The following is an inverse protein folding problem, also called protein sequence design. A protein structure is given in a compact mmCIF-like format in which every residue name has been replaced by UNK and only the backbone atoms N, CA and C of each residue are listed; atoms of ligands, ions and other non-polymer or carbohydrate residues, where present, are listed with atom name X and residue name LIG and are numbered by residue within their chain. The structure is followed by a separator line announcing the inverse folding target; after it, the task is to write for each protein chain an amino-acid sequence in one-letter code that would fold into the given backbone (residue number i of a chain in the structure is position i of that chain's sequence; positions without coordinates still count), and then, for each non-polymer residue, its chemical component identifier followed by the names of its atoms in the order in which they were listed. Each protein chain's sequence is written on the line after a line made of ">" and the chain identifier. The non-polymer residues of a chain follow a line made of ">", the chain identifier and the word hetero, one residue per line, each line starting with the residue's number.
data_IF_012120945298
#
_entry.id   IF_012120945298
#
_cell.length_a   1.000
_cell.length_b   1.000
_cell.length_c   1.000
_cell.angle_alpha   90.00
_cell.angle_beta   90.00
_cell.angle_gamma   90.00
#
_symmetry.space_group_name_H-M   'P 1'
#
loop_
_entity.id
_entity.type
_entity.pdbx_description
1 polymer ?
#
# COMPACT_ATOMS: atom_id res chain seq x y z
N UNK A 1 -22.03 -3.23 -0.64
CA UNK A 1 -22.54 -2.13 0.08
C UNK A 1 -23.71 -1.61 -0.41
N UNK A 2 -24.23 -2.31 -1.36
CA UNK A 2 -25.61 -2.24 -2.00
C UNK A 2 -26.86 -2.48 -0.62
N UNK A 3 -27.60 -1.83 -0.41
CA UNK A 3 -28.21 -2.45 0.74
C UNK A 3 -28.03 -1.80 2.24
N UNK A 4 -26.64 -0.75 2.22
CA UNK A 4 -26.17 -0.59 3.71
C UNK A 4 -26.02 1.12 3.08
N UNK A 5 -26.40 1.93 2.11
CA UNK A 5 -26.73 3.29 1.57
C UNK A 5 -27.18 4.40 2.33
N UNK A 6 -27.38 4.07 3.46
CA UNK A 6 -28.03 5.23 4.74
C UNK A 6 -27.09 4.58 6.07
N UNK A 7 -26.29 3.53 5.80
CA UNK A 7 -25.26 3.27 7.00
C UNK A 7 -24.27 4.62 7.07
N UNK A 8 -23.57 4.39 8.18
CA UNK A 8 -22.63 5.35 8.28
C UNK A 8 -21.41 4.08 8.38
N UNK A 9 -20.22 4.86 7.51
CA UNK A 9 -19.55 4.25 7.54
C UNK A 9 -18.51 4.57 8.99
N UNK A 10 -18.08 4.25 9.80
CA UNK A 10 -17.24 4.12 10.78
C UNK A 10 -15.75 4.33 10.71
N UNK A 11 -15.32 2.96 10.13
CA UNK A 11 -13.93 2.49 9.37
C UNK A 11 -13.99 1.77 8.45
N UNK A 12 -12.97 2.12 7.77
CA UNK A 12 -12.30 1.26 6.55
C UNK A 12 -11.42 0.60 7.35
N UNK A 13 -11.27 -0.48 7.11
CA UNK A 13 -10.19 -1.59 7.80
C UNK A 13 -9.57 -2.64 6.57
N UNK A 14 -8.64 -1.74 5.97
CA UNK A 14 -7.76 -1.86 4.71
C UNK A 14 -6.65 -2.84 4.93
N UNK A 15 -6.80 -4.39 4.72
CA UNK A 15 -5.81 -5.21 5.27
C UNK A 15 -4.67 -5.25 3.97
N UNK A 16 -3.62 -6.22 4.90
CA UNK A 16 -1.71 -6.03 4.43
C UNK A 16 -1.69 -7.49 4.20
N UNK A 17 -1.16 -8.10 3.71
CA UNK A 17 -0.22 -9.09 3.62
C UNK A 17 1.06 -8.89 5.05
N UNK A 18 1.63 -8.16 5.06
CA UNK A 18 2.90 -7.57 5.50
C UNK A 18 4.13 -7.82 4.76
N UNK A 19 3.89 -8.25 3.77
CA UNK A 19 4.98 -8.17 2.82
C UNK A 19 6.06 -9.51 3.27
N UNK A 20 7.30 -9.51 2.43
CA UNK A 20 7.82 -10.96 2.61
C UNK A 20 8.98 -10.67 3.74
N UNK A 21 9.12 -9.13 4.24
CA UNK A 21 9.57 -8.94 5.19
C UNK A 21 9.14 -8.82 6.87
N UNK A 22 8.20 -9.02 6.58
CA UNK A 22 6.78 -9.02 8.05
C UNK A 22 7.52 -9.76 9.51
N UNK A 23 7.73 -9.18 10.40
CA UNK A 23 8.86 -9.65 11.58
C UNK A 23 10.07 -9.80 11.64
N UNK A 24 10.61 -9.05 10.15
CA UNK A 24 11.93 -8.55 10.24
C UNK A 24 12.32 -7.64 11.29
N UNK A 25 13.59 -7.36 12.11
CA UNK A 25 14.22 -5.81 12.80
C UNK A 25 14.36 -5.18 11.59
N UNK A 26 14.95 -3.73 11.91
CA UNK A 26 15.71 -2.82 11.02
C UNK A 26 17.26 -3.38 10.89
N UNK A 27 17.93 -4.53 11.56
CA UNK A 27 19.25 -4.99 11.81
C UNK A 27 19.23 -6.18 10.52
N UNK A 28 18.25 -6.81 10.69
CA UNK A 28 18.16 -7.67 9.29
C UNK A 28 17.73 -7.35 7.89
N UNK A 29 17.12 -6.10 8.16
CA UNK A 29 16.30 -5.68 6.88
C UNK A 29 17.76 -4.63 5.64
N UNK A 30 18.62 -4.27 6.87
CA UNK A 30 19.88 -3.99 6.42
C UNK A 30 20.62 -5.00 5.49
N UNK A 31 20.46 -6.03 5.65
CA UNK A 31 21.31 -7.49 4.87
C UNK A 31 20.40 -8.21 3.40
N UNK A 32 19.09 -7.17 3.76
CA UNK A 32 18.17 -8.22 2.58
C UNK A 32 18.51 -7.78 1.10
N UNK A 33 18.69 -8.56 0.66
CA UNK A 33 18.47 -8.63 -1.01
C UNK A 33 17.68 -8.39 -1.98
N UNK A 34 17.45 -7.94 -3.40
CA UNK A 34 16.27 -7.40 -3.99
C UNK A 34 15.37 -9.38 -4.29
N UNK A 35 16.53 -10.05 -4.06
CA UNK A 35 16.03 -11.86 -4.62
C UNK A 35 15.14 -12.16 -3.15
N UNK A 36 15.56 -11.80 -2.44
CA UNK A 36 14.56 -11.99 -0.93
C UNK A 36 13.30 -10.91 -1.07
N UNK A 37 13.10 -9.78 -1.42
CA UNK A 37 12.56 -9.29 -1.58
C UNK A 37 11.22 -9.36 -2.39
N UNK A 38 11.86 -9.62 -3.21
CA UNK A 38 10.75 -10.95 -4.57
C UNK A 38 10.10 -11.76 -4.14
N UNK A 39 10.65 -12.46 -3.25
CA UNK A 39 9.80 -13.54 -2.82
C UNK A 39 8.27 -13.76 -1.95
N UNK A 40 7.44 -13.01 -2.33
CA UNK A 40 6.36 -12.64 -1.52
C UNK A 40 5.40 -13.98 -1.33
N UNK A 41 5.28 -14.17 -0.26
CA UNK A 41 4.53 -15.67 0.71
C UNK A 41 3.15 -15.61 -0.13
N UNK A 42 2.56 -15.28 -0.54
CA UNK A 42 0.98 -15.29 -0.97
C UNK A 42 0.73 -14.97 -2.09
N UNK A 43 1.40 -13.41 -2.58
CA UNK A 43 0.92 -13.35 -3.82
C UNK A 43 2.44 -13.18 -5.18
N UNK A 44 1.73 -13.77 -6.57
CA UNK A 44 2.58 -13.55 -7.68
C UNK A 44 2.61 -12.31 -8.26
N UNK A 45 3.37 -11.13 -8.14
CA UNK A 45 3.16 -9.73 -8.42
C UNK A 45 4.32 -9.79 -9.42
N UNK A 46 3.75 -8.31 -10.39
CA UNK A 46 5.15 -7.39 -10.55
C UNK A 46 6.13 -7.01 -9.27
N UNK A 47 7.49 -7.18 -9.79
CA UNK A 47 8.57 -6.66 -9.30
C UNK A 47 8.47 -5.58 -8.54
N UNK A 48 8.05 -4.15 -9.33
CA UNK A 48 7.61 -2.85 -8.29
C UNK A 48 6.57 -2.93 -6.95
N UNK A 49 5.76 -3.69 -7.52
CA UNK A 49 4.60 -3.82 -5.84
C UNK A 49 5.00 -5.03 -5.01
N UNK A 50 5.91 -6.13 -5.66
CA UNK A 50 6.35 -6.80 -4.51
C UNK A 50 7.11 -6.02 -3.85
N UNK A 51 8.17 -5.56 -3.71
CA UNK A 51 8.94 -4.11 -2.99
C UNK A 51 8.14 -3.40 -2.71
N UNK A 52 7.01 -2.38 -3.16
CA UNK A 52 6.39 -1.59 -2.22
C UNK A 52 5.60 -2.16 -1.27
N UNK A 53 5.00 -3.62 -1.43
CA UNK A 53 4.56 -4.41 -0.40
C UNK A 53 5.34 -4.86 0.59
N UNK A 54 6.97 -5.00 0.53
CA UNK A 54 7.78 -5.23 1.13
C UNK A 54 8.17 -4.02 2.22
N UNK A 55 8.13 -2.74 1.64
CA UNK A 55 8.19 -1.64 2.56
C UNK A 55 7.37 -1.35 3.21
N UNK A 56 5.93 -1.57 3.09
CA UNK A 56 4.83 -0.95 3.28
C UNK A 56 4.11 -0.02 2.25
N UNK A 57 4.48 0.36 1.44
CA UNK A 57 4.44 1.69 0.65
C UNK A 57 3.63 1.68 -0.16
N UNK A 58 3.22 0.06 -0.68
CA UNK A 58 1.75 -0.05 -1.75
C UNK A 58 0.98 -0.25 -0.75
N UNK A 59 0.75 -0.22 0.87
CA UNK A 59 -0.64 0.00 1.85
C UNK A 59 -0.65 1.42 2.12
N UNK A 60 0.42 2.05 1.74
CA UNK A 60 0.48 4.01 1.75
C UNK A 60 -0.20 4.68 0.61
N UNK A 61 0.07 4.14 0.02
CA UNK A 61 -0.71 4.29 -1.91
C UNK A 61 -2.42 3.82 -1.69
N UNK A 62 -2.46 3.04 -1.17
CA UNK A 62 -3.71 2.48 -0.87
C UNK A 62 -4.64 3.21 -0.05
N UNK A 63 -3.83 3.79 1.55
CA UNK A 63 -4.86 4.76 1.71
C UNK A 63 -4.53 5.75 1.11
N UNK A 64 -4.16 5.95 0.48
CA UNK A 64 -4.46 7.42 -0.35
C UNK A 64 -5.62 7.58 -1.29
N UNK A 65 -5.69 6.07 -1.88
CA UNK A 65 -6.37 6.26 -2.77
C UNK A 65 -8.12 5.84 -1.87
N UNK A 66 -8.33 4.73 -0.66
CA UNK A 66 -9.33 4.98 0.11
C UNK A 66 -9.92 6.70 0.63
N UNK A 67 -9.30 6.81 0.57
CA UNK A 67 -9.71 8.64 1.15
C UNK A 67 -10.18 9.28 0.09
N UNK A 68 -9.98 9.26 -1.20
CA UNK A 68 -10.45 9.81 -2.47
C UNK A 68 -11.18 8.92 -2.98
N UNK A 69 -11.63 7.58 -3.13
CA UNK A 69 -12.78 6.98 -3.79
C UNK A 69 -13.63 6.58 -2.78
N UNK A 70 -13.54 6.60 -1.84
CA UNK A 70 -14.61 6.36 -0.46
C UNK A 70 -15.24 7.78 0.59
N UNK A 71 -14.32 9.37 -0.26
CA UNK A 71 -14.70 10.19 0.86
C UNK A 71 -14.65 10.05 2.30
N UNK A 72 -13.31 9.34 2.69
CA UNK A 72 -13.27 9.16 4.02
C UNK A 72 -12.16 10.00 4.64
N UNK A 73 -12.26 10.41 5.70
CA UNK A 73 -11.29 11.13 6.45
C UNK A 73 -9.69 10.00 6.69
N UNK A 74 -8.07 10.45 7.13
CA UNK A 74 -7.46 9.66 7.37
C UNK A 74 -7.63 8.90 8.58
N UNK A 75 -8.37 9.44 9.34
CA UNK A 75 -8.61 8.76 10.54
C UNK A 75 -9.60 7.57 10.59
N UNK A 76 -10.33 7.54 9.87
CA UNK A 76 -11.53 6.12 9.65
C UNK A 76 -10.47 5.38 8.89
N UNK A 77 -9.44 5.48 8.02
CA UNK A 77 -8.44 4.53 7.13
C UNK A 77 -7.74 3.73 8.22
N UNK A 78 -8.43 2.74 9.17
CA UNK A 78 -7.00 1.82 9.34
C UNK A 78 -6.33 0.41 8.91
N UNK A 79 -5.15 0.83 8.77
CA UNK A 79 -4.63 -0.47 7.94
C UNK A 79 -4.33 -1.86 9.14
N UNK A 80 -4.27 -2.86 8.60
CA UNK A 80 -4.39 -3.99 9.59
C UNK A 80 -3.78 -4.84 8.57
N UNK A 81 -2.62 -5.68 9.35
CA UNK A 81 -1.57 -7.07 8.81
C UNK A 81 -2.58 -8.21 8.77
N UNK A 82 -2.86 -8.75 7.82
CA UNK A 82 -3.48 -10.27 7.81
C UNK A 82 -2.66 -10.92 6.72
N UNK A 83 -1.82 -12.06 7.59
CA UNK A 83 -0.88 -12.54 6.89
C UNK A 83 -1.17 -13.86 5.75
N UNK A 84 -2.34 -14.04 6.55
CA UNK A 84 -2.98 -15.31 5.33
C UNK A 84 -3.59 -15.08 3.84
N UNK A 85 -3.94 -13.36 3.97
CA UNK A 85 -4.21 -12.75 2.75
C UNK A 85 -5.75 -13.39 2.69
N UNK A 86 -6.54 -13.56 2.93
CA UNK A 86 -7.95 -14.20 2.90
C UNK A 86 -8.92 -13.21 2.68
N UNK A 87 -8.90 -12.64 4.04
CA UNK A 87 -9.82 -11.26 4.35
C UNK A 87 -9.18 -10.17 3.64
N UNK A 88 -9.73 -9.60 2.31
CA UNK A 88 -9.48 -8.94 1.61
C UNK A 88 -10.32 -6.88 1.95
N UNK A 89 -10.15 -6.78 2.84
CA UNK A 89 -10.71 -5.47 3.46
C UNK A 89 -12.19 -5.36 4.10
N UNK A 90 -12.26 -4.63 4.59
CA UNK A 90 -13.65 -4.69 5.73
C UNK A 90 -13.78 -2.98 5.68
N UNK A 91 -15.25 -3.20 6.20
CA UNK A 91 -15.71 -1.89 6.65
C UNK A 91 -16.72 -1.70 7.67
N UNK A 92 -16.07 -0.80 9.04
CA UNK A 92 -16.57 -1.28 10.30
C UNK A 92 -17.91 -0.06 10.20
N UNK A 93 -19.42 -0.47 10.51
CA UNK A 93 -20.46 0.62 10.78
C UNK A 93 -20.04 1.63 12.16
N UNK A 94 -21.40 2.68 12.38
CA UNK A 94 -21.05 3.11 13.43
C UNK A 94 -21.60 2.59 15.14
N UNK A 95 -22.56 1.55 14.34
CA UNK A 95 -23.16 0.18 15.32
C UNK A 95 -21.90 -0.65 16.74
N UNK A 96 -20.55 -0.73 15.36
CA UNK A 96 -19.73 -1.78 15.34
C UNK A 96 -19.56 -2.90 14.71
N UNK A 97 -20.67 -2.82 14.03
CA UNK A 97 -20.94 -4.13 13.09
C UNK A 97 -19.62 -4.15 11.81
N UNK A 98 -18.87 -4.87 11.33
CA UNK A 98 -18.10 -5.19 10.26
C UNK A 98 -18.55 -5.90 9.35
N UNK A 99 -18.15 -5.44 8.08
CA UNK A 99 -18.45 -6.23 6.91
C UNK A 99 -17.14 -6.17 6.31
N UNK A 100 -16.84 -7.90 5.73
CA UNK A 100 -15.61 -7.89 4.94
C UNK A 100 -15.96 -8.94 3.67
N UNK A 101 -15.21 -8.89 2.57
CA UNK A 101 -14.96 -9.60 1.59
C UNK A 101 -13.94 -11.01 1.59
N UNK A 102 -14.28 -11.68 1.91
CA UNK A 102 -13.40 -12.88 2.06
C UNK A 102 -13.34 -13.86 0.80
N UNK A 103 -11.95 -14.17 0.55
CA UNK A 103 -11.29 -15.09 -1.00
C UNK A 103 -9.75 -15.76 -0.79
N UNK A 104 -9.37 -16.98 -1.59
CA UNK A 104 -8.18 -16.66 -1.90
C UNK A 104 -7.64 -15.79 -2.71
N UNK A 105 -6.25 -15.61 -2.38
CA UNK A 105 -5.74 -14.60 -2.82
C UNK A 105 -5.12 -14.61 -4.24
N UNK A 106 -6.28 -14.26 -5.09
CA UNK A 106 -6.75 -13.87 -7.10
C UNK A 106 -7.40 -12.77 -7.16
N UNK A 107 -6.39 -11.78 -7.92
CA UNK A 107 -6.97 -10.80 -8.46
C UNK A 107 -8.10 -11.13 -9.30
N UNK A 108 -8.46 -12.41 -9.97
CA UNK A 108 -9.12 -12.66 -11.09
C UNK A 108 -10.75 -12.47 -10.21
N UNK A 109 -11.27 -12.24 -8.68
CA UNK A 109 -12.10 -12.07 -8.22
C UNK A 109 -12.99 -11.14 -7.89
N UNK A 110 -12.17 -9.99 -7.93
CA UNK A 110 -12.33 -8.51 -7.75
C UNK A 110 -12.68 -8.09 -9.30
N UNK A 111 -11.71 -8.35 -10.13
CA UNK A 111 -11.71 -8.02 -11.28
C UNK A 111 -13.07 -8.75 -12.45
N UNK A 112 -13.25 -10.03 -12.18
CA UNK A 112 -14.49 -10.24 -12.63
C UNK A 112 -15.91 -9.55 -11.75
N UNK A 113 -15.85 -9.91 -10.78
CA UNK A 113 -17.05 -8.66 -10.21
C UNK A 113 -16.96 -7.61 -10.77
N UNK A 114 -16.20 -6.39 -10.54
CA UNK A 114 -15.60 -5.35 -11.60
C UNK A 114 -16.42 -5.02 -12.82
N UNK A 115 -16.19 -6.65 -13.37
CA UNK A 115 -16.88 -5.92 -14.67
C UNK A 115 -18.22 -6.43 -15.15
N UNK A 116 -18.48 -7.58 -14.18
CA UNK A 116 -20.04 -8.18 -14.12
C UNK A 116 -21.17 -7.79 -13.59
N UNK A 117 -20.08 -6.72 -12.76
CA UNK A 117 -21.48 -5.83 -11.52
C UNK A 117 -22.42 -5.73 -12.05
N UNK A 118 -24.11 -6.06 -11.23
CA UNK A 118 -23.74 -6.33 -9.93
C UNK A 118 -23.81 -7.85 -9.82
N UNK A 119 -23.47 -8.91 -10.92
CA UNK A 119 -24.11 -10.05 -11.01
C UNK A 119 -22.83 -10.76 -11.00
N UNK A 120 -23.18 -12.28 -9.58
CA UNK A 120 -22.20 -13.04 -9.94
C UNK A 120 -21.84 -14.13 -10.49
N UNK A 121 -20.74 -14.16 -11.18
CA UNK A 121 -20.66 -15.35 -12.23
C UNK A 121 -19.45 -16.17 -11.71
N UNK A 122 -19.83 -17.79 -12.17
CA UNK A 122 -19.15 -18.64 -12.18
C UNK A 122 -18.08 -18.57 -12.27
N UNK A 123 -16.33 -18.87 -11.14
CA UNK A 123 -15.41 -18.86 -11.73
C UNK A 123 -14.51 -20.14 -11.54
N UNK A 124 -13.47 -20.65 -12.22
CA UNK A 124 -12.50 -21.83 -11.84
C UNK A 124 -11.54 -21.19 -11.37
N UNK A 125 -11.48 -20.54 -9.64
CA UNK A 125 -11.05 -20.26 -8.81
C UNK A 125 -10.76 -21.55 -7.56
N UNK A 126 -9.84 -21.19 -6.52
CA UNK A 126 -9.58 -21.72 -5.64
C UNK A 126 -10.99 -20.99 -5.00
N UNK A 127 -11.33 -22.11 -3.67
CA UNK A 127 -11.96 -21.52 -2.71
C UNK A 127 -11.97 -21.58 -1.13
N UNK A 128 -12.34 -21.19 -0.94
CA UNK A 128 -11.42 -20.83 0.90
C UNK A 128 -11.81 -22.29 1.66
N UNK A 129 -11.36 -22.94 2.23
CA UNK A 129 -12.10 -23.94 2.65
C UNK A 129 -11.38 -23.08 4.43
N UNK A 130 -12.79 -23.60 5.40
CA UNK A 130 -12.79 -23.13 6.42
C UNK A 130 -11.70 -23.93 7.35
N UNK A 131 -11.99 -24.86 6.96
CA UNK A 131 -11.19 -26.42 7.59
C UNK A 131 -9.94 -26.33 7.95
N UNK A 132 -9.38 -26.23 6.73
CA UNK A 132 -7.94 -25.90 6.67
C UNK A 132 -7.55 -24.61 6.75
N UNK A 133 -7.84 -23.94 7.10
CA UNK A 133 -7.76 -22.28 7.02
C UNK A 133 -7.34 -22.02 8.68
N UNK A 134 -8.28 -22.91 9.36
CA UNK A 134 -8.82 -23.07 11.43
C UNK A 134 -8.77 -21.48 11.48
N UNK A 135 -8.09 -20.64 11.40
CA UNK A 135 -8.15 -19.12 11.89
C UNK A 135 -7.79 -18.22 11.20
N UNK A 136 -8.10 -16.93 11.15
CA UNK A 136 -7.58 -15.53 10.90
C UNK A 136 -6.71 -14.98 12.12
N UNK A 137 -5.55 -14.42 11.62
CA UNK A 137 -4.69 -13.68 12.22
C UNK A 137 -4.70 -12.11 12.37
N UNK A 138 -4.37 -11.32 12.95
CA UNK A 138 -4.72 -9.62 12.81
C UNK A 138 -3.35 -9.10 13.59
N UNK A 139 -2.56 -8.13 12.80
CA UNK A 139 -1.33 -7.74 13.66
C UNK A 139 -1.51 -6.22 13.72
N UNK A 140 -0.80 -5.33 14.52
CA UNK A 140 -0.79 -3.86 13.87
C UNK A 140 0.27 -3.77 12.54
N UNK A 141 0.56 -2.93 12.19
CA UNK A 141 1.34 -2.25 11.35
C UNK A 141 2.97 -2.33 11.86
N UNK A 142 3.72 -2.33 12.06
CA UNK A 142 4.98 -2.05 12.59
C UNK A 142 5.62 -1.22 11.68
N UNK A 143 5.09 0.49 12.08
CA UNK A 143 5.32 1.75 11.47
C UNK A 143 6.84 2.61 11.30
N UNK A 144 7.45 1.75 12.38
CA UNK A 144 8.97 2.26 12.69
C UNK A 144 9.85 1.55 12.11
N UNK A 145 9.57 0.20 11.94
CA UNK A 145 10.81 -0.57 10.77
C UNK A 145 10.43 -0.53 9.89
N UNK A 146 8.96 -0.04 9.45
CA UNK A 146 8.37 -0.29 7.64
C UNK A 146 7.81 0.92 7.54
N UNK A 147 9.16 2.13 7.60
CA UNK A 147 7.98 3.62 7.44
C UNK A 147 7.90 4.01 5.95
N UNK A 148 7.66 3.09 5.28
CA UNK A 148 6.68 3.40 4.05
C UNK A 148 5.07 3.87 4.11
N UNK A 149 4.63 3.28 4.90
CA UNK A 149 3.24 3.51 5.67
C UNK A 149 3.17 5.16 6.40
N UNK A 150 4.35 5.02 7.30
CA UNK A 150 4.05 6.40 8.22
C UNK A 150 4.24 7.55 6.93
N UNK A 151 5.29 7.31 6.36
CA UNK A 151 5.56 8.20 5.43
C UNK A 151 4.12 8.60 4.26
N UNK A 152 3.80 7.37 3.83
CA UNK A 152 2.29 7.59 2.74
C UNK A 152 1.17 9.02 3.94
N UNK A 153 0.77 8.26 5.14
CA UNK A 153 0.55 9.26 6.25
C UNK A 153 0.53 10.98 5.94
N UNK A 154 2.05 10.48 6.07
CA UNK A 154 2.26 12.28 6.43
C UNK A 154 2.19 12.69 4.88
N UNK A 155 2.23 12.45 3.85
CA UNK A 155 1.95 12.95 2.65
C UNK A 155 0.27 13.05 2.36
N UNK A 156 -0.24 11.94 3.21
CA UNK A 156 -1.58 12.02 2.50
C UNK A 156 -2.26 13.98 3.41
N UNK A 157 -1.75 13.18 4.47
CA UNK A 157 -2.00 14.42 5.62
C UNK A 157 -1.49 16.18 5.17
N UNK A 158 -0.61 16.29 4.60
CA UNK A 158 0.18 17.57 3.96
C UNK A 158 -0.85 17.63 2.74
N UNK A 159 -1.46 16.46 1.85
CA UNK A 159 -1.98 17.09 0.75
C UNK A 159 -1.28 17.81 -0.26
N UNK A 160 -1.98 18.38 -1.07
CA UNK A 160 -0.94 18.85 -2.36
C UNK A 160 -0.16 18.51 -3.19
N UNK A 161 1.18 18.70 -3.76
CA UNK A 161 2.21 18.26 -4.35
C UNK A 161 2.92 16.71 -3.55
N UNK A 162 2.39 17.28 -1.89
CA UNK A 162 3.29 15.91 -1.52
C UNK A 162 3.01 14.67 -1.92
N UNK A 163 2.12 14.13 -2.30
CA UNK A 163 1.60 12.72 -2.72
C UNK A 163 2.31 12.15 -3.81
N UNK A 164 2.52 13.12 -4.79
CA UNK A 164 3.28 13.04 -6.17
C UNK A 164 4.75 12.78 -5.92
N UNK A 165 5.28 13.87 -4.50
CA UNK A 165 6.87 13.68 -4.39
C UNK A 165 6.84 11.98 -3.89
N UNK A 166 6.38 11.80 -2.98
CA UNK A 166 5.99 10.42 -2.35
C UNK A 166 6.17 9.55 -3.13
N UNK A 167 5.78 9.33 -4.43
CA UNK A 167 5.14 8.22 -5.27
C UNK A 167 6.11 8.54 -6.21
N UNK A 168 6.76 9.54 -6.83
CA UNK A 168 8.06 9.87 -7.54
C UNK A 168 9.31 9.07 -7.01
N UNK A 169 9.60 9.89 -5.49
CA UNK A 169 10.47 8.88 -4.71
C UNK A 169 10.66 7.51 -5.23
N UNK A 170 9.25 6.98 -4.58
CA UNK A 170 9.59 5.70 -4.30
C UNK A 170 9.61 4.63 -5.65
N UNK A 171 9.36 5.48 -6.76
CA UNK A 171 9.30 4.97 -8.05
C UNK A 171 11.27 4.92 -8.52
N UNK A 172 11.70 5.79 -8.37
CA UNK A 172 13.00 5.92 -8.94
C UNK A 172 13.77 5.34 -7.21
N UNK A 173 13.58 5.17 -6.35
CA UNK A 173 14.12 4.23 -4.91
C UNK A 173 14.12 2.53 -5.42
N UNK A 174 12.77 2.54 -5.89
CA UNK A 174 12.58 0.79 -6.09
C UNK A 174 13.15 0.24 -7.63
N UNK A 175 13.05 1.64 -8.33
CA UNK A 175 14.03 1.13 -9.04
C UNK A 175 15.19 1.27 -9.90
N UNK A 176 16.46 1.51 -8.72
CA UNK A 176 17.72 1.44 -7.87
C UNK A 176 17.95 0.57 -7.26
N UNK A 177 16.53 0.43 -6.11
CA UNK A 177 16.79 -1.13 -5.65
C UNK A 177 16.95 -2.16 -6.44
N UNK A 178 16.10 -2.48 -7.47
CA UNK A 178 16.17 -3.54 -8.11
C UNK A 178 17.22 -3.60 -9.09
N UNK A 179 17.96 -2.91 -9.30
CA UNK A 179 19.17 -2.26 -10.12
C UNK A 179 20.52 -2.43 -9.27
N UNK A 180 20.65 -2.74 -7.82
CA UNK A 180 21.22 -3.12 -6.45
C UNK A 180 22.36 -1.83 -6.15
N UNK A 181 22.08 -0.70 -7.01
CA UNK A 181 21.98 0.52 -6.45
C UNK A 181 22.21 1.07 -4.63
N UNK A 182 21.17 0.92 -4.63
CA UNK A 182 20.97 0.85 -2.99
C UNK A 182 20.46 -0.06 -2.40
N UNK A 183 20.86 -0.05 -0.53
CA UNK A 183 19.89 -1.16 -0.01
C UNK A 183 18.56 -0.92 0.16
N UNK A 184 17.50 -2.13 0.95
CA UNK A 184 16.08 -1.70 0.83
C UNK A 184 16.25 -0.32 1.97
N UNK A 185 16.65 -0.37 3.10
CA UNK A 185 16.81 0.45 4.00
C UNK A 185 16.65 2.10 3.41
N UNK A 186 17.56 2.00 2.35
CA UNK A 186 17.64 3.83 1.75
C UNK A 186 16.58 3.87 0.95
N UNK A 187 15.19 2.97 0.48
CA UNK A 187 14.07 3.40 -0.37
C UNK A 187 13.17 4.54 0.64
N UNK A 188 13.05 4.05 1.95
CA UNK A 188 12.09 4.85 2.81
C UNK A 188 13.09 5.92 2.79
N UNK A 189 14.17 6.01 3.06
CA UNK A 189 15.42 6.77 2.85
C UNK A 189 15.24 8.20 2.08
N UNK A 190 15.35 7.70 0.80
CA UNK A 190 14.85 8.52 -0.34
C UNK A 190 13.94 9.25 -0.24
N UNK A 191 12.35 8.18 0.11
CA UNK A 191 11.53 9.00 -0.30
C UNK A 191 10.98 9.89 0.86
N UNK A 192 11.78 9.70 2.09
CA UNK A 192 11.54 11.03 3.04
C UNK A 192 12.21 12.26 2.80
N UNK A 193 14.05 11.78 2.35
CA UNK A 193 14.57 13.13 2.04
C UNK A 193 13.96 13.90 0.57
N UNK A 194 13.11 13.20 -0.16
CA UNK A 194 12.63 14.45 -0.98
C UNK A 194 11.45 14.79 -1.00
N UNK A 195 10.65 14.60 0.11
CA UNK A 195 9.54 14.92 0.86
C UNK A 195 10.31 16.10 1.28
N UNK A 196 10.96 16.32 2.16
CA UNK A 196 11.29 17.52 3.00
C UNK A 196 12.14 18.14 2.31
N UNK A 197 12.71 18.33 1.53
CA UNK A 197 13.14 19.03 0.26
C UNK A 197 12.42 19.61 -0.44
N UNK A 198 11.29 19.12 -0.30
CA UNK A 198 10.05 19.98 -1.29
C UNK A 198 9.12 20.97 -0.90
N UNK A 199 9.28 22.14 -1.56
CA UNK A 199 7.96 22.83 -1.08
C UNK A 199 6.46 22.77 -1.72
N UNK A 200 5.47 21.73 -0.61
CA UNK A 200 4.47 21.90 -1.24
C UNK A 200 3.22 22.96 -1.63
N UNK A 201 2.95 22.75 -3.07
CA UNK A 201 1.61 23.73 -3.62
C UNK A 201 0.37 22.94 -3.23
N UNK A 202 -0.19 23.50 -2.24
CA UNK A 202 -1.48 23.19 -1.92
C UNK A 202 -2.73 22.80 -2.84
N UNK A 203 -2.89 23.74 -4.51
CA UNK A 203 -3.88 23.40 -5.03
C UNK A 203 -3.01 23.24 -6.18
N UNK A 204 -2.33 21.97 -6.79
CA UNK A 204 -1.58 22.01 -7.93
C UNK A 204 -2.45 22.49 -9.13
N UNK A 205 -1.61 22.70 -9.85
CA UNK A 205 -2.81 21.95 -11.78
C UNK A 205 -2.02 20.91 -12.30
N UNK A 206 -2.50 20.31 -12.91
CA UNK A 206 -1.59 19.27 -13.50
C UNK A 206 -0.57 19.30 -14.23
N UNK A 207 -0.08 20.76 -14.84
CA UNK A 207 1.36 20.78 -15.39
C UNK A 207 2.36 20.91 -13.54
N UNK A 208 2.29 21.59 -12.91
CA UNK A 208 2.76 21.37 -11.38
C UNK A 208 3.13 19.90 -11.09
N UNK A 209 1.72 19.40 -11.34
CA UNK A 209 2.22 17.80 -10.81
C UNK A 209 3.01 17.02 -11.63
N UNK A 210 3.03 17.31 -13.02
CA UNK A 210 4.35 16.86 -13.78
C UNK A 210 5.22 17.39 -13.27
N UNK A 211 5.82 18.46 -13.27
CA UNK A 211 6.63 19.55 -12.86
C UNK A 211 6.90 18.88 -11.51
N UNK A 212 6.92 18.84 -10.79
CA UNK A 212 7.00 18.23 -9.24
C UNK A 212 7.68 17.19 -9.45
N UNK A 213 6.56 15.87 -10.24
CA UNK A 213 7.30 14.49 -10.62
C UNK A 213 8.27 14.66 -11.18
N UNK A 214 8.36 15.06 -12.54
CA UNK A 214 10.20 15.71 -12.62
C UNK A 214 10.90 15.75 -11.71
N UNK A 215 11.05 17.00 -11.46
CA UNK A 215 11.72 17.72 -10.29
C UNK A 215 12.31 16.61 -8.91
N UNK A 216 11.60 15.84 -8.78
CA UNK A 216 11.38 14.59 -7.67
C UNK A 216 12.86 13.89 -8.36
N UNK A 217 12.30 13.53 -9.42
CA UNK A 217 13.27 12.59 -10.69
C UNK A 217 14.80 13.53 -10.28
N UNK A 218 14.64 14.53 -10.98
CA UNK A 218 16.06 14.65 -10.98
C UNK A 218 16.46 15.16 -9.51
N UNK A 219 15.99 15.98 -8.61
CA UNK A 219 16.86 15.73 -7.35
C UNK A 219 17.43 14.07 -6.75
N UNK A 220 16.43 12.99 -6.79
CA UNK A 220 17.30 11.98 -6.78
C UNK A 220 18.94 11.77 -7.64
N UNK A 221 18.54 12.04 -8.86
CA UNK A 221 19.22 11.81 -10.02
C UNK A 221 20.70 12.62 -9.49
N UNK A 222 21.02 13.86 -9.35
CA UNK A 222 21.93 14.55 -8.54
C UNK A 222 23.05 13.79 -7.75
N UNK A 223 21.56 13.11 -6.21
CA UNK A 223 21.78 12.70 -5.15
C UNK A 223 22.58 11.55 -5.42
N UNK A 224 22.54 10.70 -6.51
CA UNK A 224 22.33 8.99 -6.40
C UNK A 224 23.72 9.23 -8.09
N UNK A 225 24.13 10.48 -8.72
CA UNK A 225 24.64 10.66 -9.39
C UNK A 225 24.79 9.66 -10.52
N UNK A 226 23.17 9.67 -11.23
CA UNK A 226 22.81 9.19 -12.72
C UNK A 226 22.84 10.04 -13.53
#
# INVERSE_FOLDING_TARGET
>A
MHGENRNRVSKILLTASGGPFRGKTRQELAAMTVEDALKHPNWSMGKKVTIDSASLVNKGLEVMEAKWLFDVELDQIQVVVHPQSILHSAVEYVDGGIMAQLGVPDMKLPIQYALFYPDRRPMDSGRVDFFKLGQLTFEKPDTETFRGLALAYRAAEAGGTLPTVFNAANEKAVALFLQKKITFLQIPELIESSMEQHKVIADPTVEQILETEASTYEYIKEKFGE
#
